data_IF_772710651223
#
_entry.id   IF_772710651223
#
_cell.length_a   1.000
_cell.length_b   1.000
_cell.length_c   1.000
_cell.angle_alpha   90.00
_cell.angle_beta   90.00
_cell.angle_gamma   90.00
#
_symmetry.space_group_name_H-M   'P 1'
#
loop_
_entity.id
_entity.type
_entity.pdbx_description
1 polymer ?
#
# COMPACT_ATOMS: atom_id res chain seq x y z
N UNK A 1 -19.60 0.11 13.35
CA UNK A 1 -19.16 1.11 12.42
C UNK A 1 -17.82 0.56 11.87
N UNK A 2 -18.00 0.79 10.43
CA UNK A 2 -16.89 -0.12 9.46
C UNK A 2 -16.06 0.72 9.90
N UNK A 3 -14.89 1.08 10.54
CA UNK A 3 -13.69 2.17 10.18
C UNK A 3 -12.67 1.55 9.47
N UNK A 4 -13.09 2.97 8.05
CA UNK A 4 -11.99 2.46 6.91
C UNK A 4 -10.56 2.56 7.31
N UNK A 5 -10.32 3.44 7.77
CA UNK A 5 -9.32 4.07 8.56
C UNK A 5 -9.13 3.97 10.22
N UNK A 6 -7.75 3.31 10.50
CA UNK A 6 -7.74 2.98 12.35
C UNK A 6 -6.30 3.41 12.23
N UNK A 7 -6.03 4.72 13.19
CA UNK A 7 -4.72 4.74 14.09
C UNK A 7 -3.76 4.16 14.01
N UNK A 8 -3.87 2.74 14.35
CA UNK A 8 -2.81 1.46 13.78
C UNK A 8 -2.39 1.21 12.71
N UNK A 9 -3.01 1.64 11.78
CA UNK A 9 -2.94 1.45 10.24
C UNK A 9 -2.21 2.65 9.69
N UNK A 10 -1.99 3.82 10.09
CA UNK A 10 -1.30 5.04 9.87
C UNK A 10 0.41 4.96 10.58
N UNK A 11 1.20 5.02 9.27
CA UNK A 11 2.73 4.78 9.92
C UNK A 11 3.31 5.79 9.35
N UNK A 12 4.07 6.68 9.99
CA UNK A 12 5.65 7.40 9.71
C UNK A 12 7.11 6.81 9.71
N UNK A 13 7.42 6.08 8.26
CA UNK A 13 8.31 5.92 8.35
C UNK A 13 9.43 6.46 7.59
N UNK A 14 10.87 5.70 7.90
CA UNK A 14 11.69 6.96 7.14
C UNK A 14 12.31 6.51 5.95
N UNK A 15 12.69 5.35 5.56
CA UNK A 15 12.53 5.00 4.11
C UNK A 15 12.32 3.43 3.85
N UNK A 16 12.44 3.55 2.41
CA UNK A 16 12.04 2.32 1.90
C UNK A 16 13.37 1.88 0.77
N UNK A 17 14.04 0.29 0.95
CA UNK A 17 14.84 -0.04 0.02
C UNK A 17 14.53 0.05 -1.83
N UNK A 18 12.90 -0.44 -1.64
CA UNK A 18 12.51 -0.64 -2.86
C UNK A 18 10.94 -0.30 -2.67
N UNK A 19 10.23 -0.23 -3.88
CA UNK A 19 9.19 -0.11 -4.33
C UNK A 19 7.96 -1.72 -3.40
N UNK A 20 9.09 -2.83 -3.62
CA UNK A 20 8.07 -3.74 -3.45
C UNK A 20 8.67 -4.22 -1.32
N UNK A 21 9.68 -3.43 -0.55
CA UNK A 21 9.85 -3.55 0.27
C UNK A 21 8.35 -2.61 0.70
N UNK A 22 7.96 -1.53 0.94
CA UNK A 22 7.04 -0.24 0.92
C UNK A 22 5.91 -1.50 0.78
N UNK A 23 5.29 -2.49 -0.38
CA UNK A 23 4.05 -2.81 -0.97
C UNK A 23 3.85 -4.46 0.51
N UNK A 24 4.83 -5.12 0.84
CA UNK A 24 5.29 -6.09 2.11
C UNK A 24 4.89 -5.82 3.05
N UNK A 25 5.65 -4.18 3.37
CA UNK A 25 4.99 -3.78 4.67
C UNK A 25 3.64 -2.98 4.97
N UNK A 26 3.36 -2.69 3.67
CA UNK A 26 2.03 -2.36 3.76
C UNK A 26 0.85 -3.52 4.03
N UNK A 27 1.00 -4.74 3.23
CA UNK A 27 0.45 -5.47 3.26
C UNK A 27 -0.03 -6.37 4.84
N UNK A 28 1.52 -6.26 5.47
CA UNK A 28 1.67 -6.50 6.68
C UNK A 28 0.73 -5.91 7.38
N UNK A 29 0.80 -4.72 7.18
CA UNK A 29 -0.50 -3.76 8.29
C UNK A 29 -1.78 -4.15 8.52
N UNK A 30 -2.55 -4.49 7.10
CA UNK A 30 -3.78 -4.98 6.55
C UNK A 30 -3.85 -6.14 7.01
N UNK A 31 -2.55 -7.12 7.04
CA UNK A 31 -2.60 -8.32 8.01
C UNK A 31 -3.22 -8.64 9.07
N UNK A 32 -2.08 -7.83 9.90
CA UNK A 32 -2.47 -7.58 11.71
C UNK A 32 -4.15 -6.96 11.70
N UNK A 33 -4.14 -5.88 11.26
CA UNK A 33 -6.12 -5.53 11.18
C UNK A 33 -6.85 -6.61 10.95
N UNK A 34 -6.54 -7.80 10.60
CA UNK A 34 -7.81 -8.98 10.51
C UNK A 34 -8.52 -8.81 9.24
N UNK A 35 -8.09 -7.52 8.16
CA UNK A 35 -8.72 -7.35 7.20
C UNK A 35 -8.53 -8.74 5.63
N UNK A 36 -7.69 -9.21 5.95
CA UNK A 36 -6.87 -10.16 5.03
C UNK A 36 -7.13 -11.74 5.56
N UNK A 37 -7.50 -12.66 4.72
CA UNK A 37 -7.54 -14.45 5.33
C UNK A 37 -6.11 -14.55 4.50
N UNK A 38 -5.49 -14.28 3.56
CA UNK A 38 -4.38 -14.89 3.11
C UNK A 38 -4.05 -13.62 2.26
N UNK A 39 -2.81 -13.02 3.48
CA UNK A 39 -1.98 -11.40 2.83
C UNK A 39 -0.97 -11.80 2.04
N UNK A 40 0.11 -13.36 1.86
CA UNK A 40 0.40 -13.91 0.17
C UNK A 40 0.09 -13.61 -0.58
N UNK A 41 -1.46 -14.17 -0.89
CA UNK A 41 -1.95 -13.91 -1.90
C UNK A 41 -2.38 -12.57 -2.35
N UNK A 42 -2.89 -11.47 -1.42
CA UNK A 42 -3.09 -10.82 -1.59
C UNK A 42 -1.66 -9.48 -1.87
N UNK A 43 -0.70 -9.98 -1.58
CA UNK A 43 0.39 -8.99 -1.57
C UNK A 43 0.70 -9.49 -3.61
N UNK A 44 0.81 -10.98 -3.34
CA UNK A 44 0.92 -11.25 -5.03
C UNK A 44 -0.34 -10.69 -6.54
N UNK A 45 -1.78 -10.28 -5.78
CA UNK A 45 -2.44 -9.71 -6.39
C UNK A 45 -1.99 -8.20 -6.69
N UNK A 46 -1.77 -7.55 -5.33
CA UNK A 46 -0.99 -6.00 -5.33
C UNK A 46 -0.12 -5.98 -6.70
N UNK A 47 1.25 -6.46 -5.82
CA UNK A 47 2.27 -6.79 -6.53
C UNK A 47 1.82 -6.87 -8.32
N UNK A 48 1.17 -7.70 -8.67
CA UNK A 48 0.71 -8.15 -10.53
C UNK A 48 -0.30 -7.03 -10.95
N UNK A 49 -1.23 -6.17 -10.25
CA UNK A 49 -1.65 -5.08 -10.71
C UNK A 49 -0.50 -3.90 -10.76
N UNK A 50 -0.01 -3.57 -9.82
CA UNK A 50 1.45 -2.83 -9.98
C UNK A 50 2.46 -3.23 -11.31
N UNK A 51 2.40 -4.08 -11.72
CA UNK A 51 3.22 -4.51 -12.71
C UNK A 51 2.68 -3.94 -13.97
N UNK A 52 1.57 -4.01 -14.22
CA UNK A 52 0.37 -3.32 -15.23
C UNK A 52 0.89 -1.80 -15.43
N UNK A 53 0.66 -1.21 -14.82
CA UNK A 53 0.88 0.17 -14.56
C UNK A 53 1.08 0.53 -13.24
N UNK A 54 2.28 1.57 -13.01
CA UNK A 54 2.47 2.15 -11.57
C UNK A 54 1.45 2.75 -11.00
N UNK A 55 0.87 2.82 -9.63
CA UNK A 55 -0.06 2.99 -8.95
C UNK A 55 0.11 4.54 -8.52
N UNK A 56 1.46 4.83 -8.76
CA UNK A 56 1.96 6.14 -8.22
C UNK A 56 1.27 7.09 -9.54
N UNK A 57 0.39 8.05 -8.90
CA UNK A 57 -0.66 8.59 -9.10
C UNK A 57 0.05 10.31 -9.52
N UNK A 58 1.14 10.58 -8.92
CA UNK A 58 2.05 11.36 -8.94
C UNK A 58 1.52 12.73 -7.84
N UNK A 59 2.40 13.63 -8.00
CA UNK A 59 2.11 14.70 -6.37
C UNK A 59 2.73 13.62 -5.50
N UNK A 60 3.41 13.00 -5.37
CA UNK A 60 4.12 12.28 -4.28
C UNK A 60 3.27 11.43 -3.13
N UNK A 61 2.21 10.80 -4.03
CA UNK A 61 1.14 9.91 -3.80
C UNK A 61 1.13 8.59 -4.88
N UNK A 62 1.05 7.36 -4.11
CA UNK A 62 0.65 6.41 -4.56
C UNK A 62 -0.58 5.54 -3.78
N UNK A 63 -1.41 4.86 -4.70
CA UNK A 63 -2.49 4.41 -3.93
C UNK A 63 -2.41 2.84 -4.85
N UNK A 64 -1.67 1.69 -4.23
CA UNK A 64 -1.47 0.25 -4.41
C UNK A 64 -2.88 -0.55 -3.85
N UNK A 65 -3.78 -1.26 -4.40
CA UNK A 65 -4.75 -2.14 -4.32
C UNK A 65 -4.95 -3.16 -5.34
N UNK A 66 -5.39 -3.93 -4.82
CA UNK A 66 -6.00 -5.39 -5.51
C UNK A 66 -7.48 -5.36 -5.16
N UNK A 67 -8.38 -5.79 -6.29
CA UNK A 67 -9.47 -6.60 -5.77
C UNK A 67 -9.07 -8.04 -6.03
N UNK A 68 -9.26 -8.20 -4.66
CA UNK A 68 -8.86 -10.46 -4.56
C UNK A 68 -9.79 -10.87 -3.34
N UNK A 69 -10.50 -12.01 -3.57
CA UNK A 69 -11.45 -12.43 -2.64
C UNK A 69 -10.91 -12.79 -1.17
N UNK A 70 -9.63 -12.23 -1.03
CA UNK A 70 -8.78 -12.44 0.72
C UNK A 70 -9.55 -11.44 1.37
N UNK A 71 -9.88 -10.27 0.79
CA UNK A 71 -10.12 -9.11 1.73
C UNK A 71 -11.56 -9.42 2.15
N UNK A 72 -11.74 -9.64 3.67
CA UNK A 72 -13.22 -9.43 4.59
C UNK A 72 -13.55 -8.60 4.81
N UNK A 73 -13.04 -7.75 4.76
CA UNK A 73 -13.43 -6.01 5.33
C UNK A 73 -12.30 -5.15 4.45
N UNK A 74 -13.08 -4.06 4.05
CA UNK A 74 -12.48 -3.38 3.55
C UNK A 74 -11.85 -2.37 4.60
N UNK A 75 -11.02 -1.96 4.25
CA UNK A 75 -9.54 -0.98 5.26
C UNK A 75 -8.63 -0.37 4.16
N UNK A 76 -8.23 0.39 4.92
CA UNK A 76 -7.10 1.02 4.24
C UNK A 76 -5.75 1.26 5.34
N UNK A 77 -4.54 1.05 4.37
CA UNK A 77 -3.03 1.35 5.13
C UNK A 77 -2.59 2.68 4.44
N UNK A 78 -1.69 3.50 5.67
CA UNK A 78 -1.47 4.52 5.27
C UNK A 78 -0.11 5.04 5.75
N UNK A 79 1.15 5.31 4.66
CA UNK A 79 2.81 5.36 5.43
C UNK A 79 2.81 6.44 4.29
N UNK A 80 3.71 7.63 5.63
CA UNK A 80 3.76 8.52 5.20
C UNK A 80 5.75 8.35 5.17
N UNK A 81 6.51 8.54 4.35
CA UNK A 81 7.77 8.36 4.06
C UNK A 81 8.76 9.30 4.11
N UNK A 82 9.54 9.78 4.76
CA UNK A 82 10.40 11.12 4.92
C UNK A 82 11.27 10.98 3.54
N UNK A 83 12.27 10.19 3.16
CA UNK A 83 12.55 10.06 2.20
C UNK A 83 11.57 9.80 0.98
N UNK A 84 12.13 10.22 -0.29
CA UNK A 84 11.00 9.96 -1.48
C UNK A 84 11.26 8.74 -1.96
N UNK A 85 9.77 7.87 -2.22
CA UNK A 85 10.58 6.37 -2.70
C UNK A 85 10.52 6.53 -3.91
N UNK A 86 11.16 6.10 -4.79
CA UNK A 86 10.73 5.69 -6.60
C UNK A 86 9.58 4.71 -7.05
N UNK A 87 8.43 4.90 -6.91
CA UNK A 87 7.53 4.43 -7.57
C UNK A 87 7.10 4.26 -8.79
N UNK A 88 7.92 5.19 -9.68
CA UNK A 88 8.13 4.79 -11.33
C UNK A 88 6.26 5.44 -11.67
N UNK A 89 6.00 6.36 -10.80
CA UNK A 89 4.85 7.16 -11.24
C UNK A 89 4.60 8.35 -12.71
N UNK A 90 3.42 8.55 -12.73
CA UNK A 90 2.85 8.61 -14.08
C UNK A 90 3.49 10.25 -14.50
N UNK A 91 3.97 10.96 -13.07
CA UNK A 91 4.79 12.19 -13.35
C UNK A 91 5.95 12.14 -13.32
N UNK A 92 6.65 11.00 -13.08
CA UNK A 92 7.76 10.64 -12.59
C UNK A 92 8.69 11.45 -11.25
N UNK A 93 7.43 11.51 -10.75
CA UNK A 93 8.13 12.03 -9.07
C UNK A 93 8.05 10.75 -8.07
N UNK A 94 9.11 11.25 -7.07
CA UNK A 94 8.50 10.02 -5.89
C UNK A 94 7.69 10.54 -5.30
N UNK A 95 7.83 9.23 -4.21
CA UNK A 95 6.67 9.11 -3.38
C UNK A 95 6.36 9.29 -2.09
N UNK A 96 5.99 10.10 -1.49
CA UNK A 96 6.10 10.41 0.19
C UNK A 96 4.95 9.91 0.81
N UNK A 97 3.65 9.46 0.02
CA UNK A 97 2.40 9.30 0.91
C UNK A 97 1.77 7.88 0.15
N UNK A 98 1.68 6.79 0.62
CA UNK A 98 0.93 5.98 -0.01
C UNK A 98 0.10 5.07 1.27
N UNK A 99 -1.27 5.12 0.01
CA UNK A 99 -2.86 4.84 0.80
C UNK A 99 -2.89 3.54 -0.03
N UNK A 100 -2.59 2.07 1.11
CA UNK A 100 -2.90 1.11 0.55
C UNK A 100 -4.44 0.48 0.34
N UNK A 101 -5.31 0.02 -0.63
CA UNK A 101 -6.34 -0.38 -0.47
C UNK A 101 -6.70 -2.08 -0.12
N UNK A 102 -7.15 -2.78 0.55
CA UNK A 102 -7.16 -3.80 0.71
C UNK A 102 -9.21 -3.92 1.12
#
# INVERSE_FOLDING_TARGET
>A
MNRLIEPELVKIVNSFESKNECLDYMVGLLAESGCLNKPDRFLAAVKGREEIMSTGIGKGVALPHARDLTVNALKMAVCVIRQPLDFMSVDNLPVQLVFMIA
#
